data_IF_375951452074
#
_entry.id   IF_375951452074
#
_cell.length_a   1.000
_cell.length_b   1.000
_cell.length_c   1.000
_cell.angle_alpha   90.00
_cell.angle_beta   90.00
_cell.angle_gamma   90.00
#
_symmetry.space_group_name_H-M   'P 1'
#
loop_
_entity.id
_entity.type
_entity.pdbx_description
1 polymer ?
#
# COMPACT_ATOMS: atom_id res chain seq x y z
N UNK A 1 -13.40 -11.00 0.42
CA UNK A 1 -12.25 -9.38 0.49
C UNK A 1 -11.89 -9.24 2.15
N UNK A 2 -11.07 -10.00 2.12
CA UNK A 2 -10.85 -9.59 3.68
C UNK A 2 -9.00 -9.47 3.84
N UNK A 3 -8.12 -9.16 2.37
CA UNK A 3 -6.98 -8.72 2.54
C UNK A 3 -6.58 -7.61 3.13
N UNK A 4 -7.05 -6.60 2.62
CA UNK A 4 -6.82 -5.18 2.21
C UNK A 4 -7.08 -4.11 3.92
N UNK A 5 -8.10 -5.35 4.18
CA UNK A 5 -7.88 -4.44 5.90
C UNK A 5 -7.17 -4.88 6.77
N UNK A 6 -6.38 -5.77 7.01
CA UNK A 6 -5.69 -5.98 8.39
C UNK A 6 -4.13 -5.44 8.37
N UNK A 7 -4.21 -4.78 7.32
CA UNK A 7 -2.57 -4.23 7.97
C UNK A 7 -2.49 -2.83 8.65
N UNK A 8 -3.43 -1.98 8.53
CA UNK A 8 -3.41 -0.85 9.71
C UNK A 8 -3.71 -1.25 11.03
N UNK A 9 -4.56 -2.26 11.25
CA UNK A 9 -4.61 -2.83 12.77
C UNK A 9 -3.44 -3.66 13.01
N UNK A 10 -3.21 -4.52 12.16
CA UNK A 10 -1.99 -5.50 12.18
C UNK A 10 -0.83 -4.61 12.67
N UNK A 11 -0.44 -3.60 11.79
CA UNK A 11 0.64 -2.41 12.33
C UNK A 11 0.33 -1.58 13.42
N UNK A 12 -0.82 -1.02 13.52
CA UNK A 12 -1.18 -0.83 14.94
C UNK A 12 -1.39 -1.82 16.12
N UNK A 13 -1.90 -2.99 16.08
CA UNK A 13 -1.08 -4.44 16.80
C UNK A 13 -0.28 -4.69 17.20
N UNK A 14 0.57 -4.59 16.36
CA UNK A 14 2.51 -4.92 16.15
C UNK A 14 3.14 -4.09 17.19
N UNK A 15 2.43 -2.41 16.35
CA UNK A 15 3.38 -1.43 17.37
C UNK A 15 2.48 -1.12 18.94
N UNK A 16 1.59 -1.70 18.58
CA UNK A 16 1.19 -1.69 20.54
C UNK A 16 1.58 -2.74 21.05
N UNK A 17 2.00 -3.97 20.91
CA UNK A 17 2.65 -4.90 21.34
C UNK A 17 4.51 -4.91 21.91
N UNK A 18 5.05 -4.27 20.73
CA UNK A 18 5.80 -3.55 20.95
C UNK A 18 6.06 -2.55 22.09
N UNK A 19 5.18 -1.59 22.14
CA UNK A 19 5.23 -0.42 22.88
C UNK A 19 5.29 -1.02 23.95
N UNK A 20 3.80 -1.63 24.43
CA UNK A 20 3.51 -1.97 25.69
C UNK A 20 4.24 -3.44 26.17
N UNK A 21 5.33 -4.00 25.57
CA UNK A 21 6.34 -4.87 26.20
C UNK A 21 7.16 -4.04 26.70
N UNK A 22 7.77 -2.89 25.89
CA UNK A 22 8.83 -1.86 26.62
C UNK A 22 8.26 -1.64 28.20
N UNK A 23 6.95 -0.60 27.64
CA UNK A 23 6.46 -0.27 28.97
C UNK A 23 6.10 -1.68 30.38
N UNK A 24 5.18 -2.61 29.87
CA UNK A 24 5.43 -3.46 30.80
C UNK A 24 6.64 -3.86 31.60
N UNK A 25 8.00 -4.04 30.76
CA UNK A 25 8.99 -4.40 31.35
C UNK A 25 9.88 -3.25 32.26
N UNK A 26 9.44 -2.13 32.05
CA UNK A 26 10.03 -0.92 32.96
C UNK A 26 8.83 -0.67 34.32
N UNK A 27 7.63 -1.03 34.02
CA UNK A 27 6.73 -1.46 35.28
C UNK A 27 6.73 -2.31 36.14
N UNK A 28 7.62 -3.08 35.82
CA UNK A 28 7.63 -4.65 36.47
C UNK A 28 8.23 -3.83 37.80
N UNK A 29 8.47 -4.49 39.06
CA UNK A 29 9.17 -4.55 40.16
C UNK A 29 10.35 -5.53 39.93
N UNK A 30 11.49 -4.97 41.30
CA UNK A 30 12.90 -5.81 40.52
C UNK A 30 12.23 -7.53 40.97
N UNK A 31 11.89 -7.93 42.04
CA UNK A 31 11.38 -9.08 42.11
C UNK A 31 10.37 -9.68 41.09
N UNK A 32 9.63 -8.85 40.70
CA UNK A 32 8.72 -9.74 39.78
C UNK A 32 9.73 -9.73 38.36
N UNK A 33 10.62 -8.94 38.05
CA UNK A 33 11.29 -8.92 36.99
C UNK A 33 12.05 -10.40 37.23
N UNK A 34 12.89 -10.08 38.18
CA UNK A 34 13.37 -11.54 38.80
C UNK A 34 12.90 -13.03 38.37
N UNK A 35 11.24 -13.28 38.76
CA UNK A 35 10.71 -14.43 38.40
C UNK A 35 10.32 -14.30 37.52
N UNK A 36 10.09 -13.43 36.57
CA UNK A 36 10.09 -13.31 35.46
C UNK A 36 11.30 -13.95 34.49
N UNK A 37 12.06 -13.98 35.21
CA UNK A 37 13.60 -14.14 33.93
C UNK A 37 13.68 -15.50 34.67
N UNK A 38 13.59 -16.00 35.86
CA UNK A 38 13.53 -17.56 36.35
C UNK A 38 12.88 -18.35 35.81
N UNK A 39 11.36 -17.78 35.25
CA UNK A 39 10.47 -18.76 34.76
C UNK A 39 10.52 -18.08 33.14
N UNK A 40 11.32 -17.59 32.41
CA UNK A 40 11.79 -17.49 31.33
C UNK A 40 12.79 -18.37 30.86
N UNK A 41 13.65 -18.06 31.86
CA UNK A 41 15.20 -19.10 31.80
C UNK A 41 14.69 -20.19 31.45
N UNK A 42 13.25 -21.11 32.06
CA UNK A 42 13.41 -22.33 31.50
C UNK A 42 12.73 -22.96 30.28
N UNK A 43 12.33 -22.08 29.43
CA UNK A 43 11.84 -22.05 28.15
C UNK A 43 13.55 -21.47 27.96
N UNK A 44 14.06 -22.03 26.19
CA UNK A 44 14.90 -21.56 25.40
C UNK A 44 14.18 -20.46 24.94
N UNK A 45 14.13 -19.57 25.37
CA UNK A 45 13.96 -18.09 25.15
C UNK A 45 14.94 -17.59 23.87
N UNK A 46 15.20 -17.71 22.57
CA UNK A 46 16.01 -17.09 21.90
C UNK A 46 15.50 -15.67 22.10
N UNK A 47 16.25 -15.10 23.18
CA UNK A 47 15.84 -13.50 23.40
C UNK A 47 16.32 -13.16 22.25
N UNK A 48 14.95 -12.75 21.34
CA UNK A 48 14.61 -12.43 19.81
C UNK A 48 15.08 -10.72 20.02
N UNK A 49 16.00 -10.36 19.96
CA UNK A 49 15.97 -8.87 20.05
C UNK A 49 15.60 -8.57 18.70
N UNK A 50 14.23 -8.16 18.34
CA UNK A 50 13.63 -7.57 17.62
C UNK A 50 14.22 -5.95 17.26
N UNK A 51 15.01 -5.46 17.43
CA UNK A 51 15.69 -4.27 17.22
C UNK A 51 16.37 -4.10 16.27
N UNK A 52 17.11 -5.26 16.62
CA UNK A 52 18.50 -5.22 15.32
C UNK A 52 17.69 -6.18 13.81
N UNK A 53 16.66 -6.47 14.13
CA UNK A 53 15.84 -6.66 12.98
C UNK A 53 14.33 -6.10 12.64
N UNK A 54 14.59 -4.68 13.17
CA UNK A 54 13.60 -3.78 13.49
C UNK A 54 13.40 -3.30 11.92
N UNK A 55 14.80 -2.67 10.90
CA UNK A 55 14.67 -2.76 9.73
C UNK A 55 13.63 -3.54 8.70
N UNK A 56 14.12 -4.53 8.82
CA UNK A 56 13.20 -5.78 7.92
C UNK A 56 12.28 -6.23 8.48
N UNK A 57 11.77 -5.81 9.77
CA UNK A 57 10.36 -6.01 9.64
C UNK A 57 9.48 -4.73 9.14
N UNK A 58 10.42 -3.44 9.06
CA UNK A 58 9.57 -1.97 8.77
C UNK A 58 9.45 -2.20 6.85
N UNK A 59 11.00 -2.85 6.24
CA UNK A 59 10.81 -3.53 4.74
C UNK A 59 9.80 -4.35 4.60
N UNK A 60 9.37 -5.24 5.22
CA UNK A 60 8.11 -6.06 5.02
C UNK A 60 6.80 -5.25 5.08
N UNK A 61 6.84 -4.69 6.54
CA UNK A 61 4.98 -4.28 6.65
C UNK A 61 5.47 -2.80 5.31
N UNK A 62 6.40 -1.98 5.05
CA UNK A 62 5.99 -1.02 4.08
C UNK A 62 5.90 -1.56 2.34
N UNK A 63 6.58 -2.91 2.29
CA UNK A 63 5.79 -3.70 0.99
C UNK A 63 4.36 -4.00 1.32
N UNK A 64 4.00 -4.33 2.10
CA UNK A 64 2.68 -5.13 1.73
C UNK A 64 1.88 -3.77 2.21
N UNK A 65 2.08 -2.68 2.72
CA UNK A 65 1.62 -1.59 2.90
C UNK A 65 1.33 -1.04 1.10
N UNK A 66 2.35 -0.82 0.57
CA UNK A 66 2.24 -0.52 -1.22
C UNK A 66 1.73 -1.37 -1.73
N UNK A 67 1.86 -2.77 -1.59
CA UNK A 67 1.14 -4.10 -1.94
C UNK A 67 -0.59 -3.88 -2.18
N UNK A 68 -0.86 -3.45 -0.56
CA UNK A 68 -2.37 -3.51 -0.37
C UNK A 68 -3.00 -2.40 -1.28
N UNK A 69 -2.44 -1.22 -1.31
CA UNK A 69 -2.66 -0.10 -1.64
C UNK A 69 -2.82 -0.17 -3.12
N UNK A 70 -1.58 -0.74 -3.93
CA UNK A 70 -1.66 -1.07 -5.44
C UNK A 70 -2.88 -1.74 -5.68
N UNK A 71 -3.13 -2.61 -5.06
CA UNK A 71 -4.06 -3.66 -5.50
C UNK A 71 -5.77 -3.37 -5.40
N UNK A 72 -5.59 -2.50 -4.07
CA UNK A 72 -7.12 -1.54 -3.88
C UNK A 72 -7.26 -0.55 -5.10
N UNK A 73 -6.39 -0.09 -5.80
CA UNK A 73 -6.83 0.84 -6.52
C UNK A 73 -7.29 0.46 -7.79
N UNK A 74 -6.65 -0.92 -8.26
CA UNK A 74 -6.91 -2.04 -9.27
C UNK A 74 -8.12 -2.31 -9.23
N UNK A 75 -8.99 -3.24 -7.79
CA UNK A 75 -9.64 -3.15 -7.80
C UNK A 75 -11.03 -2.14 -7.83
N UNK A 76 -10.99 -1.07 -7.39
CA UNK A 76 -11.90 -0.31 -7.55
C UNK A 76 -12.03 0.20 -9.18
N UNK A 77 -10.65 0.49 -9.70
CA UNK A 77 -10.82 0.37 -11.17
C UNK A 77 -11.49 -0.58 -11.82
N UNK A 78 -11.31 -1.78 -11.76
CA UNK A 78 -12.30 -2.98 -11.97
C UNK A 78 -13.68 -2.66 -11.64
N UNK A 79 -14.29 -2.33 -10.83
CA UNK A 79 -15.39 -1.94 -10.70
C UNK A 79 -16.12 -1.24 -11.56
N UNK A 80 -14.91 -0.34 -11.33
CA UNK A 80 -15.59 1.05 -12.62
C UNK A 80 -16.14 0.36 -14.01
N UNK A 81 -14.79 -0.22 -14.49
CA UNK A 81 -14.93 -0.62 -15.70
C UNK A 81 -15.75 -1.73 -15.93
N UNK A 82 -16.16 -2.28 -14.98
CA UNK A 82 -17.45 -3.40 -15.21
C UNK A 82 -18.72 -2.47 -15.20
N UNK A 83 -18.79 -1.67 -14.36
CA UNK A 83 -19.96 -0.49 -14.27
C UNK A 83 -19.99 0.53 -15.54
N UNK A 84 -19.52 0.55 -16.00
CA UNK A 84 -18.99 1.94 -16.97
C UNK A 84 -17.88 1.40 -18.02
N UNK A 85 -18.51 0.04 -19.00
CA UNK A 85 -17.33 0.00 -19.99
C UNK A 85 -16.66 0.84 -21.18
N UNK A 86 -17.72 1.57 -21.46
CA UNK A 86 -17.68 2.94 -22.20
C UNK A 86 -16.27 3.19 -22.05
N UNK A 87 -15.83 3.14 -20.91
CA UNK A 87 -14.40 4.46 -20.39
C UNK A 87 -13.32 3.74 -21.48
N UNK A 88 -13.40 1.75 -21.72
CA UNK A 88 -12.64 1.53 -22.43
C UNK A 88 -12.43 1.41 -24.09
N UNK A 89 -13.81 2.33 -24.40
CA UNK A 89 -13.45 2.51 -26.08
C UNK A 89 -12.49 2.74 -26.59
N UNK A 90 -11.77 3.34 -26.10
CA UNK A 90 -10.48 4.05 -26.41
C UNK A 90 -9.42 3.08 -26.86
N UNK A 91 -9.44 1.93 -26.20
CA UNK A 91 -8.27 0.98 -25.80
C UNK A 91 -7.94 -0.20 -26.62
N UNK A 92 -8.08 0.22 -27.84
CA UNK A 92 -7.44 -0.83 -29.30
C UNK A 92 -8.38 -1.56 -29.66
N UNK A 93 -8.15 -2.42 -31.12
CA UNK A 93 -9.31 -2.88 -31.29
C UNK A 93 -9.34 -4.39 -30.56
N UNK A 94 -10.87 -4.65 -30.52
CA UNK A 94 -10.52 -6.65 -30.49
C UNK A 94 -10.74 -7.23 -31.81
N UNK A 95 -9.99 -8.60 -32.13
CA UNK A 95 -9.84 -9.16 -33.52
C UNK A 95 -11.55 -9.75 -33.39
N UNK A 96 -12.26 -9.93 -33.99
CA UNK A 96 -13.37 -10.54 -34.15
C UNK A 96 -13.70 -11.86 -34.07
N UNK A 97 -12.39 -12.38 -34.20
CA UNK A 97 -12.32 -14.06 -33.78
C UNK A 97 -12.80 -13.94 -32.27
N UNK A 98 -11.69 -13.11 -31.35
CA UNK A 98 -11.86 -13.29 -30.42
C UNK A 98 -13.54 -12.97 -29.78
N UNK A 99 -13.87 -12.07 -30.16
CA UNK A 99 -15.15 -11.69 -29.94
C UNK A 99 -16.16 -12.72 -29.97
N UNK A 100 -16.43 -13.45 -30.86
CA UNK A 100 -17.05 -14.55 -31.50
C UNK A 100 -16.43 -15.84 -30.28
N UNK A 101 -15.33 -15.62 -29.77
CA UNK A 101 -15.15 -16.54 -29.09
C UNK A 101 -15.59 -16.39 -27.83
N UNK A 102 -15.34 -15.52 -26.97
CA UNK A 102 -15.77 -14.85 -26.04
C UNK A 102 -17.91 -14.83 -25.61
N UNK A 103 -18.70 -15.45 -26.50
CA UNK A 103 -20.09 -15.69 -26.66
C UNK A 103 -20.92 -14.95 -25.97
N UNK A 104 -20.13 -14.10 -25.00
CA UNK A 104 -21.49 -12.95 -24.34
C UNK A 104 -20.84 -11.40 -24.40
N UNK A 105 -21.63 -10.48 -24.49
CA UNK A 105 -21.06 -9.07 -24.27
C UNK A 105 -20.58 -8.67 -23.07
N UNK A 106 -21.28 -9.80 -21.85
CA UNK A 106 -20.11 -9.67 -20.50
C UNK A 106 -19.20 -10.47 -20.62
N UNK A 107 -18.81 -11.31 -20.88
CA UNK A 107 -17.45 -12.17 -21.20
C UNK A 107 -16.58 -10.60 -21.86
N UNK A 108 -16.89 -10.33 -22.93
CA UNK A 108 -16.12 -9.16 -23.45
C UNK A 108 -15.44 -8.25 -22.68
N UNK A 109 -16.54 -7.59 -21.92
CA UNK A 109 -16.36 -6.77 -21.03
C UNK A 109 -14.69 -7.24 -19.92
N UNK A 110 -15.32 -8.10 -19.74
CA UNK A 110 -14.65 -8.90 -18.70
C UNK A 110 -13.36 -8.77 -18.86
N UNK A 111 -13.21 -9.74 -20.36
CA UNK A 111 -11.63 -9.91 -20.75
C UNK A 111 -11.15 -8.41 -21.11
N UNK A 112 -12.13 -7.24 -21.27
CA UNK A 112 -11.23 -5.94 -21.57
C UNK A 112 -10.73 -5.35 -20.22
N UNK A 113 -11.53 -5.45 -19.35
CA UNK A 113 -11.37 -5.00 -17.88
C UNK A 113 -10.00 -5.85 -17.63
N UNK A 114 -9.62 -6.98 -17.25
CA UNK A 114 -8.55 -7.72 -17.30
C UNK A 114 -7.70 -7.61 -17.77
N UNK A 115 -7.53 -7.41 -19.03
CA UNK A 115 -6.68 -6.42 -19.92
C UNK A 115 -5.96 -5.75 -19.67
N UNK A 116 -7.28 -4.85 -19.63
CA UNK A 116 -6.56 -3.43 -18.65
C UNK A 116 -5.70 -3.07 -17.19
N UNK A 117 -6.64 -3.67 -16.60
CA UNK A 117 -6.03 -3.84 -15.10
C UNK A 117 -4.45 -4.33 -15.04
N UNK A 118 -4.60 -5.55 -15.89
CA UNK A 118 -2.90 -6.16 -15.94
C UNK A 118 -1.79 -4.84 -16.81
N UNK A 119 -2.20 -4.20 -18.03
CA UNK A 119 -1.61 -3.08 -18.06
C UNK A 119 -1.77 -1.98 -17.06
N UNK A 120 -2.37 -1.72 -16.49
CA UNK A 120 -2.29 -0.41 -15.58
C UNK A 120 -1.59 -1.00 -14.24
N UNK A 121 -1.53 -2.68 -13.80
CA UNK A 121 -0.84 -2.40 -13.03
C UNK A 121 0.66 -2.65 -13.02
N UNK A 122 1.58 -2.45 -14.19
CA UNK A 122 2.54 -2.15 -14.76
C UNK A 122 3.23 -0.71 -14.56
N UNK A 123 2.31 0.22 -14.54
CA UNK A 123 2.38 1.65 -14.64
C UNK A 123 2.76 2.69 -13.50
N UNK A 124 3.90 2.95 -13.88
CA UNK A 124 4.29 4.22 -12.51
C UNK A 124 2.94 5.29 -11.90
N UNK A 125 3.38 5.26 -10.31
CA UNK A 125 2.50 5.87 -9.77
C UNK A 125 1.58 6.90 -10.28
N UNK A 126 2.64 8.05 -10.98
CA UNK A 126 2.40 8.90 -11.71
C UNK A 126 1.52 8.67 -12.72
N UNK A 127 2.15 7.96 -13.77
CA UNK A 127 1.14 7.51 -14.82
C UNK A 127 -0.15 7.10 -14.51
N UNK A 128 -0.65 6.04 -13.71
CA UNK A 128 -1.68 5.67 -13.07
C UNK A 128 -2.33 6.66 -12.57
N UNK A 129 -2.40 7.37 -12.33
CA UNK A 129 -3.03 8.81 -11.60
C UNK A 129 -3.28 9.80 -12.88
N UNK A 130 -2.53 9.96 -13.57
CA UNK A 130 -2.86 10.64 -14.46
C UNK A 130 -3.60 9.71 -16.05
N UNK A 131 -3.91 8.42 -15.60
CA UNK A 131 -4.67 7.65 -16.26
C UNK A 131 -5.80 7.78 -15.78
N UNK A 132 -6.39 7.66 -14.50
CA UNK A 132 -6.95 7.51 -13.56
C UNK A 132 -8.07 9.24 -14.10
N UNK A 133 -7.18 10.10 -13.81
CA UNK A 133 -7.94 11.37 -14.04
C UNK A 133 -8.54 11.52 -15.59
N UNK A 134 -7.64 11.21 -16.52
CA UNK A 134 -8.07 11.48 -18.14
C UNK A 134 -9.34 10.74 -18.17
N UNK A 135 -9.58 9.54 -17.83
CA UNK A 135 -10.65 8.26 -17.89
C UNK A 135 -11.72 8.99 -17.13
N UNK A 136 -11.62 8.83 -15.71
CA UNK A 136 -12.89 9.13 -14.81
C UNK A 136 -12.61 10.43 -14.37
N UNK A 137 -11.66 11.19 -14.82
CA UNK A 137 -12.41 12.87 -13.95
C UNK A 137 -11.61 12.84 -12.53
N UNK A 138 -11.48 11.87 -11.63
CA UNK A 138 -11.03 11.78 -10.13
C UNK A 138 -9.52 11.86 -10.32
N UNK A 139 -9.65 12.07 -8.78
CA UNK A 139 -7.80 12.53 -8.28
C UNK A 139 -8.02 11.29 -7.58
N UNK A 140 -6.78 10.75 -7.68
CA UNK A 140 -6.12 9.28 -6.57
C UNK A 140 -5.64 10.14 -4.92
N UNK A 141 -5.28 10.95 -5.29
CA UNK A 141 -4.37 11.63 -4.33
C UNK A 141 -5.59 13.15 -4.15
N UNK A 142 -5.79 13.72 -2.70
CA UNK A 142 -5.52 15.12 -2.30
C UNK A 142 -5.37 16.14 -2.34
N UNK A 143 -3.80 15.49 -1.93
CA UNK A 143 -2.58 17.20 -2.04
C UNK A 143 -1.35 16.36 -2.51
N UNK A 144 -0.77 16.93 -2.78
CA UNK A 144 0.40 16.97 -3.64
C UNK A 144 1.38 16.15 -2.79
N UNK A 145 1.50 16.44 -1.50
CA UNK A 145 1.90 15.69 -0.06
C UNK A 145 1.81 14.48 0.04
N UNK A 146 0.21 13.86 -0.31
CA UNK A 146 -0.12 12.97 -0.02
C UNK A 146 0.42 11.75 -1.31
N UNK A 147 0.44 12.22 -2.63
CA UNK A 147 1.01 11.78 -3.66
C UNK A 147 2.60 11.37 -3.28
N UNK A 148 3.25 12.83 -3.21
CA UNK A 148 4.99 12.82 -2.97
C UNK A 148 5.54 11.58 -2.03
N UNK A 149 4.09 11.46 -0.75
CA UNK A 149 4.38 10.33 0.18
C UNK A 149 4.21 9.09 -0.37
N UNK A 150 3.34 8.55 -1.30
CA UNK A 150 3.00 7.55 -1.83
C UNK A 150 3.95 7.29 -3.09
N UNK A 151 4.56 7.97 -3.62
CA UNK A 151 5.30 7.93 -5.06
C UNK A 151 6.92 7.45 -3.95
N UNK A 152 7.22 8.06 -2.85
CA UNK A 152 8.60 7.57 -2.05
C UNK A 152 8.41 6.45 -1.54
N UNK A 153 7.14 6.17 -1.18
CA UNK A 153 6.71 4.51 -0.63
C UNK A 153 7.27 3.54 -1.58
N UNK A 154 6.11 3.90 -2.73
CA UNK A 154 6.27 3.00 -3.94
C UNK A 154 8.05 2.84 -4.43
N UNK A 155 8.72 3.89 -4.53
CA UNK A 155 10.34 3.43 -5.01
C UNK A 155 11.30 3.30 -3.45
N UNK A 156 10.85 3.24 -2.16
CA UNK A 156 11.64 2.64 -1.27
C UNK A 156 10.59 1.40 -1.19
N UNK A 157 10.00 0.86 -1.65
CA UNK A 157 9.37 -1.03 -2.13
C UNK A 157 10.08 -1.68 -3.42
N UNK A 158 10.43 -0.60 -4.14
CA UNK A 158 11.06 -0.99 -5.31
C UNK A 158 12.82 -1.55 -4.81
N UNK A 159 13.36 -0.55 -3.96
CA UNK A 159 14.57 -0.64 -3.21
C UNK A 159 14.82 -1.91 -2.58
N UNK A 160 13.73 -1.90 -1.68
CA UNK A 160 13.48 -3.63 -1.06
C UNK A 160 13.58 -4.56 -1.92
N UNK A 161 12.48 -4.61 -3.12
CA UNK A 161 12.45 -5.88 -3.69
C UNK A 161 13.65 -5.96 -4.54
N UNK A 162 14.53 -4.74 -5.07
CA UNK A 162 15.44 -5.09 -6.00
C UNK A 162 16.80 -4.53 -5.54
N UNK A 163 17.17 -3.88 -4.55
CA UNK A 163 18.07 -3.36 -4.21
C UNK A 163 18.77 -3.32 -2.81
N UNK A 164 18.54 -4.79 -1.85
CA UNK A 164 18.51 -4.91 -0.58
C UNK A 164 18.47 -3.27 0.18
N UNK A 165 17.37 -2.43 -0.48
CA UNK A 165 17.14 -1.05 0.11
C UNK A 165 18.41 -0.25 -0.57
N UNK A 166 19.02 -0.02 -0.83
CA UNK A 166 19.98 1.07 -1.02
C UNK A 166 19.81 1.57 -2.08
N UNK A 167 20.06 2.54 -1.62
CA UNK A 167 19.75 3.68 -2.75
C UNK A 167 20.44 3.92 -3.74
N UNK A 168 20.31 4.22 -5.22
CA UNK A 168 20.77 4.20 -6.58
C UNK A 168 20.41 5.62 -7.06
N UNK A 169 21.05 5.73 -8.62
CA UNK A 169 20.86 6.98 -9.28
C UNK A 169 19.19 6.77 -9.93
N UNK A 170 18.67 5.57 -10.26
CA UNK A 170 16.90 5.47 -10.61
C UNK A 170 16.40 5.52 -9.62
N UNK A 171 16.65 5.85 -8.40
CA UNK A 171 15.72 6.40 -7.24
C UNK A 171 15.55 7.66 -7.35
N UNK A 172 17.31 8.16 -7.15
CA UNK A 172 16.86 9.72 -6.83
C UNK A 172 16.77 10.40 -8.11
N UNK A 173 16.59 9.83 -9.53
CA UNK A 173 16.03 10.42 -10.96
C UNK A 173 14.59 10.56 -10.56
N UNK A 174 14.11 8.87 -10.30
CA UNK A 174 12.50 8.65 -9.94
C UNK A 174 11.57 9.52 -8.70
N UNK A 175 12.55 10.13 -8.15
CA UNK A 175 12.24 11.24 -7.09
C UNK A 175 12.71 13.03 -7.13
N UNK A 176 13.36 12.82 -8.19
CA UNK A 176 13.85 14.44 -8.55
C UNK A 176 12.91 15.84 -8.75
N UNK A 177 11.44 15.32 -8.85
CA UNK A 177 10.36 16.22 -8.95
C UNK A 177 9.54 16.00 -7.54
N UNK A 178 9.84 15.50 -6.41
CA UNK A 178 9.00 15.77 -5.02
C UNK A 178 9.72 17.13 -4.35
N UNK A 179 8.63 17.65 -4.04
CA UNK A 179 8.73 19.13 -3.59
C UNK A 179 9.79 19.03 -2.20
N UNK A 180 9.90 17.68 -1.65
CA UNK A 180 10.79 17.29 -0.05
C UNK A 180 12.30 17.42 -0.55
N UNK A 181 13.28 17.94 -0.16
CA UNK A 181 14.73 17.87 -0.09
C UNK A 181 14.87 16.13 -0.14
N UNK A 182 15.98 15.62 -1.15
CA UNK A 182 15.70 14.75 -0.94
C UNK A 182 17.05 14.03 -0.15
N UNK A 183 17.94 14.96 0.56
CA UNK A 183 19.10 15.70 1.22
C UNK A 183 18.56 15.10 2.70
N UNK A 184 17.29 15.17 3.03
CA UNK A 184 16.88 15.19 4.55
C UNK A 184 15.79 13.50 4.39
N UNK A 185 16.36 12.42 3.58
CA UNK A 185 16.09 11.35 3.82
C UNK A 185 16.72 10.45 4.46
N UNK A 186 16.11 9.40 5.29
CA UNK A 186 16.78 9.16 6.46
C UNK A 186 17.77 7.71 5.72
N UNK A 187 19.46 7.88 5.30
CA UNK A 187 20.36 7.23 4.30
C UNK A 187 21.06 6.96 5.83
N UNK A 188 21.25 5.93 5.64
CA UNK A 188 22.58 5.15 6.60
C UNK A 188 23.44 5.39 5.73
N UNK A 189 25.23 5.56 6.51
CA UNK A 189 26.88 5.61 6.20
C UNK A 189 26.74 4.59 5.13
N UNK A 190 25.52 3.39 4.90
CA UNK A 190 26.20 2.30 3.79
C UNK A 190 25.29 2.80 2.99
N UNK A 191 24.65 3.73 2.36
CA UNK A 191 23.17 4.11 1.47
C UNK A 191 22.32 3.35 1.45
N UNK A 192 22.24 2.68 2.53
CA UNK A 192 20.59 2.20 3.03
C UNK A 192 19.50 2.97 3.25
N UNK A 193 18.74 2.91 2.61
CA UNK A 193 17.55 3.97 3.13
C UNK A 193 16.96 3.63 4.65
N UNK A 194 16.74 4.31 5.41
CA UNK A 194 16.18 3.82 6.75
C UNK A 194 14.92 3.66 7.41
N UNK A 195 13.89 2.89 6.97
CA UNK A 195 12.95 2.89 7.53
C UNK A 195 12.45 3.04 9.19
N UNK A 196 12.07 4.10 9.67
CA UNK A 196 11.34 4.35 10.58
C UNK A 196 10.03 4.26 10.83
N UNK A 197 9.99 4.03 12.15
CA UNK A 197 8.66 3.32 13.06
C UNK A 197 7.48 4.42 12.06
N UNK A 198 8.20 5.64 12.55
CA UNK A 198 7.10 7.25 12.80
C UNK A 198 6.68 7.09 11.25
N UNK A 199 7.76 7.07 10.46
CA UNK A 199 7.64 7.91 8.71
C UNK A 199 6.73 6.52 8.35
N UNK A 200 6.92 4.88 8.66
CA UNK A 200 6.05 3.87 8.06
C UNK A 200 4.86 3.76 9.09
N UNK A 201 4.38 4.49 10.14
CA UNK A 201 3.27 4.74 10.35
C UNK A 201 2.62 5.45 8.99
N UNK A 202 2.95 6.65 8.93
CA UNK A 202 2.66 8.43 8.41
C UNK A 202 2.23 7.71 7.20
N UNK A 203 3.34 6.74 6.50
CA UNK A 203 2.97 6.53 5.01
C UNK A 203 1.75 5.69 4.84
N UNK A 204 1.75 4.82 5.87
CA UNK A 204 0.74 3.64 6.08
C UNK A 204 -1.00 4.44 5.75
N UNK A 205 -0.68 5.44 6.54
CA UNK A 205 -2.27 6.20 6.83
C UNK A 205 -2.54 7.01 5.35
N UNK A 206 -1.21 7.36 5.07
CA UNK A 206 -1.58 8.32 3.89
C UNK A 206 -2.12 7.56 2.79
N UNK A 207 -1.15 6.06 2.26
CA UNK A 207 -2.18 5.02 1.58
C UNK A 207 -3.46 4.66 1.75
N UNK A 208 -3.62 4.97 3.07
CA UNK A 208 -5.29 3.96 3.52
C UNK A 208 -5.52 5.35 2.80
N UNK A 209 -5.83 6.11 3.09
CA UNK A 209 -6.56 7.56 3.45
C UNK A 209 -6.83 8.05 1.52
N UNK A 210 -5.46 7.71 1.11
CA UNK A 210 -6.13 7.92 -0.05
C UNK A 210 -6.90 6.95 -0.96
N UNK A 211 -6.87 5.65 -0.21
CA UNK A 211 -7.65 4.77 -1.68
C UNK A 211 -8.85 4.73 -0.87
N UNK A 212 -9.63 5.12 0.42
CA UNK A 212 -10.29 5.54 0.46
C UNK A 212 -11.24 6.51 0.52
N UNK A 213 -10.51 7.77 0.32
CA UNK A 213 -10.90 8.96 -0.71
C UNK A 213 -11.18 8.57 -1.34
N UNK A 214 -10.52 7.76 -2.52
CA UNK A 214 -10.70 7.48 -3.81
C UNK A 214 -12.19 6.70 -4.57
N UNK A 215 -12.00 5.77 -3.24
CA UNK A 215 -13.25 4.05 -3.21
C UNK A 215 -14.60 5.67 -3.21
N UNK A 216 -14.48 6.40 -2.00
CA UNK A 216 -16.03 6.70 -1.88
C UNK A 216 -16.68 7.85 -2.78
N UNK A 217 -15.11 8.66 -3.93
CA UNK A 217 -15.57 9.54 -4.65
C UNK A 217 -16.20 8.31 -6.29
N UNK A 218 -15.39 7.48 -6.14
CA UNK A 218 -15.79 6.56 -7.18
C UNK A 218 -17.01 6.08 -6.62
N UNK A 219 -17.55 5.79 -5.94
CA UNK A 219 -18.76 5.03 -5.61
C UNK A 219 -19.92 6.17 -5.59
N UNK A 220 -19.59 7.62 -5.35
CA UNK A 220 -20.33 8.46 -5.52
C UNK A 220 -20.96 9.08 -7.33
N UNK A 221 -19.57 8.84 -7.92
CA UNK A 221 -19.85 9.36 -9.25
C UNK A 221 -20.25 7.98 -10.23
N UNK A 222 -19.31 6.93 -9.87
CA UNK A 222 -20.57 5.71 -10.98
C UNK A 222 -21.58 5.20 -10.16
N UNK A 223 -22.24 5.03 -8.98
CA UNK A 223 -23.32 4.78 -8.31
C UNK A 223 -22.72 2.77 -7.31
N UNK A 224 -21.18 3.04 -7.37
CA UNK A 224 -20.68 1.75 -6.88
C UNK A 224 -20.77 1.55 -5.31
N UNK A 225 -20.71 -0.03 -4.55
CA UNK A 225 -20.73 0.11 -3.70
C UNK A 225 -19.71 0.36 -2.68
N UNK A 226 -18.96 1.02 -1.62
CA UNK A 226 -18.02 0.84 -1.52
C UNK A 226 -17.11 -0.03 -1.07
N UNK A 227 -16.10 -0.58 -1.58
CA UNK A 227 -15.46 -1.36 -0.91
C UNK A 227 -14.63 -1.44 0.31
N UNK A 228 -14.59 0.08 1.23
CA UNK A 228 -14.40 0.25 2.41
C UNK A 228 -15.34 -0.49 3.24
N UNK A 229 -15.25 -1.35 4.26
CA UNK A 229 -16.34 -1.74 5.07
C UNK A 229 -16.60 -1.39 6.21
N UNK A 230 -15.82 0.23 6.60
CA UNK A 230 -16.58 1.03 7.37
C UNK A 230 -17.94 1.72 7.27
N UNK A 231 -18.14 2.35 5.80
CA UNK A 231 -19.52 2.33 5.48
C UNK A 231 -20.20 1.30 5.22
N UNK A 232 -20.23 -0.16 4.73
CA UNK A 232 -21.00 -1.10 4.70
C UNK A 232 -21.28 -1.20 5.80
N UNK A 233 -21.30 -0.28 7.35
CA UNK A 233 -22.26 -0.90 7.89
C UNK A 233 -22.98 0.54 8.53
N UNK A 234 -23.18 1.26 7.39
CA UNK A 234 -24.13 2.51 7.74
C UNK A 234 -25.48 2.62 6.75
N UNK A 235 -25.17 1.47 5.78
CA UNK A 235 -26.47 1.29 5.04
C UNK A 235 -26.51 -0.05 4.55
N UNK A 236 -27.29 -1.02 5.27
CA UNK A 236 -28.06 -1.94 4.92
C UNK A 236 -29.72 -2.18 5.55
#
# INVERSE_FOLDING_TARGET
MARVMELRDFVRFFFGIIKSMGAFSQALTPDSRQAFEAEASKYKLVSYDFSNHRQFVNETMLSRAVESFDLYVLLILREIFEAKPEILKSEGSIDIATVIDLKSFDSVVTFLTERKIHELSYKSLDDLQKYIHSRTGLALFRTDAAFDAALLASEVRNLIAHNDCRVNDIFDRRLKGLKRPLDDLPISKAGKFIIEDEWLRQVSYTLDAAVFDFDVAASDKFGLQTMNPKTSFTFR
#
